data_IF_406175017154
#
_entry.id   IF_406175017154
#
_cell.length_a   1.000
_cell.length_b   1.000
_cell.length_c   1.000
_cell.angle_alpha   90.00
_cell.angle_beta   90.00
_cell.angle_gamma   90.00
#
_symmetry.space_group_name_H-M   'P 1'
#
loop_
_entity.id
_entity.type
_entity.pdbx_description
1 polymer ?
#
# COMPACT_ATOMS: atom_id res chain seq x y z
N UNK A 1 -16.20 -8.89 -10.75
CA UNK A 1 -16.03 -8.20 -9.68
C UNK A 1 -14.22 -8.14 -9.32
N UNK A 2 -13.62 -6.40 -9.74
CA UNK A 2 -12.01 -6.72 -9.48
C UNK A 2 -11.81 -6.75 -7.90
N UNK A 3 -11.34 -8.07 -7.26
CA UNK A 3 -11.04 -8.71 -6.12
C UNK A 3 -10.30 -7.27 -5.56
N UNK A 4 -10.08 -6.52 -4.21
CA UNK A 4 -9.25 -5.86 -3.83
C UNK A 4 -8.28 -6.71 -2.86
N UNK A 5 -6.93 -7.36 -4.02
CA UNK A 5 -6.18 -8.14 -3.88
C UNK A 5 -5.23 -6.92 -3.57
N UNK A 6 -4.65 -7.66 -2.04
CA UNK A 6 -3.53 -6.96 -1.25
C UNK A 6 -2.53 -6.93 -2.14
N UNK A 7 -1.52 -5.88 -2.29
CA UNK A 7 -0.65 -5.31 -3.02
C UNK A 7 0.57 -6.42 -2.42
N UNK A 8 0.92 -7.13 -3.60
CA UNK A 8 1.69 -8.23 -3.42
C UNK A 8 3.26 -7.46 -3.03
N UNK A 9 4.53 -8.08 -2.29
CA UNK A 9 5.79 -7.60 -2.30
C UNK A 9 6.54 -7.32 -3.50
N UNK A 10 6.29 -7.81 -4.75
CA UNK A 10 6.91 -7.45 -5.74
C UNK A 10 6.17 -6.05 -6.82
N UNK A 11 4.65 -5.91 -6.45
CA UNK A 11 3.96 -4.85 -6.98
C UNK A 11 4.83 -3.33 -6.04
N UNK A 12 5.06 -3.74 -4.60
CA UNK A 12 5.66 -2.76 -3.63
C UNK A 12 6.70 -2.17 -4.17
N UNK A 13 7.93 -3.16 -4.52
CA UNK A 13 9.01 -2.83 -4.98
C UNK A 13 9.05 -1.92 -6.21
N UNK A 14 8.18 -2.27 -7.23
CA UNK A 14 7.81 -1.46 -8.26
C UNK A 14 7.41 -0.27 -7.77
N UNK A 15 6.34 -0.25 -6.64
CA UNK A 15 6.11 0.97 -6.07
C UNK A 15 7.30 1.39 -5.80
N UNK A 16 8.34 1.28 -5.00
CA UNK A 16 9.52 2.07 -4.65
C UNK A 16 9.97 2.36 -5.52
N UNK A 17 10.53 1.47 -6.47
CA UNK A 17 11.28 1.90 -8.27
C UNK A 17 10.77 3.40 -8.56
N UNK A 18 9.25 3.26 -8.95
CA UNK A 18 8.83 4.28 -9.34
C UNK A 18 8.66 5.80 -8.43
N UNK A 19 8.59 5.53 -7.12
CA UNK A 19 8.51 6.92 -6.88
C UNK A 19 9.71 7.67 -6.77
N UNK A 20 11.00 6.75 -6.41
CA UNK A 20 12.23 7.18 -6.59
C UNK A 20 12.69 8.04 -8.33
N UNK A 21 12.03 7.09 -9.28
CA UNK A 21 12.26 7.61 -10.20
C UNK A 21 12.02 8.76 -10.76
N UNK A 22 12.83 9.88 -11.54
CA UNK A 22 12.57 10.85 -12.12
C UNK A 22 11.55 10.75 -13.50
N UNK A 23 11.20 9.88 -13.92
CA UNK A 23 10.49 9.47 -14.93
C UNK A 23 8.67 9.61 -14.55
N UNK A 24 8.55 9.60 -12.92
CA UNK A 24 7.03 9.64 -13.15
C UNK A 24 6.86 10.86 -11.84
N UNK A 25 8.08 11.52 -12.07
CA UNK A 25 8.25 13.33 -11.73
C UNK A 25 7.48 14.25 -12.23
N UNK A 26 6.21 15.05 -12.30
CA UNK A 26 6.26 16.64 -13.00
C UNK A 26 7.32 17.15 -13.06
N UNK A 27 6.74 18.17 -14.04
CA UNK A 27 7.63 19.22 -14.58
C UNK A 27 8.31 20.18 -12.38
N UNK A 28 6.87 20.11 -11.96
CA UNK A 28 7.00 21.15 -10.55
C UNK A 28 7.93 20.27 -9.60
N UNK A 29 8.70 18.94 -9.87
CA UNK A 29 8.73 18.09 -8.77
C UNK A 29 7.60 17.23 -8.03
N UNK A 30 6.72 16.97 -8.25
CA UNK A 30 5.62 16.56 -7.70
C UNK A 30 5.08 15.43 -8.11
N UNK A 31 5.17 13.89 -7.76
CA UNK A 31 4.69 12.92 -8.09
C UNK A 31 3.74 12.81 -9.38
N UNK A 32 4.03 11.78 -10.40
CA UNK A 32 2.55 11.94 -10.99
C UNK A 32 2.06 10.76 -10.82
N UNK A 33 0.69 10.68 -10.23
CA UNK A 33 0.06 9.84 -9.55
C UNK A 33 -0.70 9.00 -11.23
N UNK A 34 -1.00 9.63 -11.81
CA UNK A 34 -1.81 8.71 -12.81
C UNK A 34 -0.58 7.94 -13.55
N UNK A 35 0.63 8.82 -13.68
CA UNK A 35 1.71 7.54 -14.43
C UNK A 35 1.87 6.59 -13.65
N UNK A 36 2.48 6.84 -12.48
CA UNK A 36 2.15 5.24 -11.84
C UNK A 36 1.54 4.26 -11.67
N UNK A 37 0.14 4.64 -11.35
CA UNK A 37 -1.45 4.09 -11.43
C UNK A 37 -1.26 3.13 -13.19
N UNK A 38 -1.32 3.92 -13.90
CA UNK A 38 -0.67 3.51 -15.65
C UNK A 38 0.26 2.33 -15.16
N UNK A 39 1.22 2.37 -15.22
CA UNK A 39 2.43 1.15 -14.77
C UNK A 39 2.31 0.20 -13.85
N UNK A 40 1.64 0.43 -12.72
CA UNK A 40 1.18 -0.64 -11.71
C UNK A 40 0.28 -1.28 -12.10
N UNK A 41 -0.92 -1.03 -13.00
CA UNK A 41 -2.24 -1.27 -12.92
C UNK A 41 -2.78 -1.46 -12.05
N UNK A 42 -2.29 -0.42 -11.28
CA UNK A 42 -3.19 0.16 -10.22
C UNK A 42 -4.72 1.21 -10.20
N UNK A 43 -5.33 1.10 -9.55
CA UNK A 43 -5.69 2.51 -9.13
C UNK A 43 -5.07 4.02 -8.70
N UNK A 44 -5.46 4.77 -9.38
CA UNK A 44 -4.91 6.53 -8.69
C UNK A 44 -5.25 6.15 -7.06
N UNK A 45 -5.97 6.10 -6.57
CA UNK A 45 -6.57 5.62 -4.93
C UNK A 45 -5.91 4.00 -4.36
N UNK A 46 -4.96 3.31 -4.80
CA UNK A 46 -4.16 2.81 -4.51
C UNK A 46 -3.14 3.32 -3.91
N UNK A 47 -2.46 4.08 -5.21
CA UNK A 47 -1.21 4.77 -5.16
C UNK A 47 -1.36 5.71 -3.95
N UNK A 48 -2.19 6.49 -3.92
CA UNK A 48 -2.67 7.55 -2.70
C UNK A 48 -2.21 6.75 -1.50
N UNK A 49 -3.06 5.82 -1.71
CA UNK A 49 -3.23 4.86 0.05
C UNK A 49 -1.67 4.64 0.53
N UNK A 50 -0.81 4.36 -0.87
CA UNK A 50 0.02 3.58 -0.31
C UNK A 50 1.45 4.59 -0.03
N UNK A 51 0.99 5.67 -0.47
CA UNK A 51 2.28 7.16 -0.62
C UNK A 51 1.96 7.31 1.40
N UNK A 52 0.58 7.84 1.71
CA UNK A 52 -0.22 7.65 2.79
C UNK A 52 0.43 7.10 3.76
N UNK A 53 0.83 6.00 3.85
CA UNK A 53 1.43 4.83 4.81
C UNK A 53 2.45 5.31 5.17
N UNK A 54 3.35 5.89 4.23
CA UNK A 54 4.48 6.38 5.09
C UNK A 54 4.88 7.55 5.03
N UNK A 55 5.84 8.14 6.12
CA UNK A 55 5.88 9.64 6.47
C UNK A 55 6.61 10.50 5.12
N UNK A 56 8.07 9.54 5.09
CA UNK A 56 8.56 10.11 3.52
C UNK A 56 8.55 9.24 2.51
N UNK A 57 8.99 9.73 1.63
CA UNK A 57 9.01 8.60 0.07
C UNK A 57 10.54 7.66 0.44
N UNK A 58 11.71 8.07 0.86
CA UNK A 58 12.54 8.01 1.21
C UNK A 58 12.16 6.48 1.71
N UNK A 59 11.95 6.56 3.28
CA UNK A 59 11.27 5.51 4.04
C UNK A 59 11.16 4.49 3.69
N UNK A 60 10.47 4.05 2.13
CA UNK A 60 9.23 3.22 1.98
C UNK A 60 10.18 2.23 1.88
N UNK A 61 10.09 1.38 2.45
CA UNK A 61 10.13 -0.32 2.24
C UNK A 61 9.26 -0.94 2.18
N UNK A 62 9.38 -1.45 0.93
CA UNK A 62 8.19 -2.49 0.50
C UNK A 62 7.83 -4.02 1.38
N UNK A 63 8.66 -4.39 2.45
CA UNK A 63 8.53 -5.76 3.72
C UNK A 63 7.96 -4.82 5.15
N UNK A 64 8.16 -3.43 5.26
CA UNK A 64 7.48 -3.24 6.37
C UNK A 64 5.82 -3.32 6.25
N UNK A 65 5.32 -2.37 5.38
CA UNK A 65 3.86 -2.31 4.92
C UNK A 65 3.23 -3.72 4.87
N UNK A 66 3.97 -5.06 4.31
CA UNK A 66 3.10 -5.94 4.63
C UNK A 66 3.04 -6.70 6.20
N UNK A 67 4.19 -6.37 6.68
CA UNK A 67 4.00 -6.64 8.15
C UNK A 67 3.87 -5.62 8.95
N UNK A 68 3.34 -4.92 9.01
CA UNK A 68 2.25 -3.51 9.52
C UNK A 68 0.70 -4.27 9.31
N UNK A 69 0.38 -4.29 8.22
CA UNK A 69 -0.65 -5.43 8.20
C UNK A 69 -0.58 -6.62 8.98
N UNK A 70 0.04 -7.46 8.93
CA UNK A 70 -0.28 -9.21 9.41
C UNK A 70 0.05 -8.65 11.11
N UNK A 71 0.59 -7.22 11.69
CA UNK A 71 0.77 -6.97 12.91
C UNK A 71 -0.80 -6.57 13.40
N UNK A 72 -1.55 -5.73 12.62
CA UNK A 72 -2.75 -4.91 12.85
C UNK A 72 -3.70 -6.63 12.87
N UNK A 73 -3.67 -7.46 11.71
CA UNK A 73 -4.55 -7.88 11.68
C UNK A 73 -4.53 -9.35 12.61
N UNK A 74 -3.41 -9.32 13.35
CA UNK A 74 -3.45 -10.42 14.63
C UNK A 74 -4.19 -9.84 15.41
N UNK A 75 -3.88 -8.47 16.16
CA UNK A 75 -5.30 -7.93 17.02
C UNK A 75 -6.74 -8.19 16.94
N UNK A 76 -7.28 -8.32 16.01
CA UNK A 76 -8.64 -8.54 15.38
C UNK A 76 -8.69 -10.07 16.18
N UNK A 77 -8.76 -10.64 16.40
CA UNK A 77 -8.81 -12.09 17.23
C UNK A 77 -10.64 -11.40 17.33
N UNK A 78 -11.21 -12.13 16.48
CA UNK A 78 -12.75 -12.50 17.14
C UNK A 78 -12.96 -12.74 18.40
N UNK A 79 -13.21 -12.16 19.16
CA UNK A 79 -13.78 -13.04 20.51
C UNK A 79 -14.86 -13.49 20.23
N UNK A 80 -14.80 -15.10 20.40
CA UNK A 80 -15.74 -15.90 20.61
C UNK A 80 -16.90 -15.54 21.31
N UNK A 81 -18.43 -15.43 20.81
CA UNK A 81 -19.07 -14.94 22.10
C UNK A 81 -19.55 -16.30 22.96
N UNK A 82 -19.17 -15.75 24.44
CA UNK A 82 -18.96 -16.77 25.43
C UNK A 82 -20.87 -16.58 25.95
N UNK A 83 -21.85 -17.69 25.17
CA UNK A 83 -22.99 -17.90 25.86
C UNK A 83 -23.13 -18.29 26.66
N UNK A 84 -23.42 -17.57 28.36
CA UNK A 84 -23.48 -18.28 29.25
C UNK A 84 -24.89 -19.05 29.23
N UNK A 85 -25.34 -20.25 29.63
CA UNK A 85 -25.87 -20.72 29.86
C UNK A 85 -27.04 -20.24 31.06
N UNK A 86 -28.49 -20.55 30.46
CA UNK A 86 -29.32 -20.00 31.43
C UNK A 86 -29.35 -21.14 32.48
#
# INVERSE_FOLDING_TARGET
MKDYTHLKYDERNLFKDLFLSDSCKKKNGTLNLSEIARQTNRSVNTVKREIKRFKNIEDYTAIEAPKDYYKKRKKCIKKLPTFTKE
#
